data_IF_180257010783
#
_entry.id   IF_180257010783
#
_cell.length_a   1.000
_cell.length_b   1.000
_cell.length_c   1.000
_cell.angle_alpha   90.00
_cell.angle_beta   90.00
_cell.angle_gamma   90.00
#
_symmetry.space_group_name_H-M   'P 1'
#
loop_
_entity.id
_entity.type
_entity.pdbx_description
1 polymer ?
#
# COMPACT_ATOMS: atom_id res chain seq x y z
N UNK A 1 -23.46 -9.24 15.15
CA UNK A 1 -22.09 -8.75 14.85
C UNK A 1 -21.61 -9.65 13.12
N UNK A 2 -21.62 -8.87 12.22
CA UNK A 2 -21.43 -9.61 10.51
C UNK A 2 -19.69 -10.35 10.71
N UNK A 3 -19.62 -11.61 10.68
CA UNK A 3 -18.61 -12.02 10.85
C UNK A 3 -17.33 -11.02 9.52
N UNK A 4 -17.76 -11.26 8.95
CA UNK A 4 -17.01 -10.09 7.62
C UNK A 4 -16.14 -8.89 8.38
N UNK A 5 -17.27 -8.05 9.27
CA UNK A 5 -16.73 -6.70 10.02
C UNK A 5 -15.76 -7.45 11.03
N UNK A 6 -15.75 -8.38 11.61
CA UNK A 6 -14.09 -8.89 12.74
C UNK A 6 -13.50 -8.96 11.80
N UNK A 7 -13.63 -10.18 10.62
CA UNK A 7 -12.12 -10.06 9.69
C UNK A 7 -11.83 -8.94 9.33
N UNK A 8 -13.09 -8.05 8.81
CA UNK A 8 -11.96 -6.65 8.48
C UNK A 8 -11.20 -5.77 9.08
N UNK A 9 -11.94 -5.96 10.53
CA UNK A 9 -11.30 -4.90 11.64
C UNK A 9 -9.53 -6.28 12.24
N UNK A 10 -9.54 -7.36 12.03
CA UNK A 10 -8.33 -7.78 11.83
C UNK A 10 -7.28 -7.57 11.13
N UNK A 11 -7.87 -7.87 9.69
CA UNK A 11 -6.95 -7.46 8.57
C UNK A 11 -6.77 -6.18 8.66
N UNK A 12 -7.32 -5.03 9.21
CA UNK A 12 -6.65 -3.51 9.25
C UNK A 12 -5.76 -3.45 9.99
N UNK A 13 -6.03 -4.06 11.85
CA UNK A 13 -4.86 -4.01 12.19
C UNK A 13 -3.70 -4.82 11.88
N UNK A 14 -4.05 -6.06 11.11
CA UNK A 14 -2.43 -6.48 10.63
C UNK A 14 -2.16 -5.47 9.65
N UNK A 15 -2.74 -5.39 8.84
CA UNK A 15 -2.02 -4.43 8.03
C UNK A 15 -1.63 -2.76 8.43
N UNK A 16 -2.15 -2.55 9.40
CA UNK A 16 -1.26 -1.12 10.05
C UNK A 16 -0.08 -1.73 10.58
N UNK A 17 0.14 -2.84 11.73
CA UNK A 17 1.17 -3.52 11.83
C UNK A 17 2.17 -4.09 10.83
N UNK A 18 1.94 -4.93 9.97
CA UNK A 18 2.86 -5.24 9.10
C UNK A 18 2.31 -5.14 7.81
N UNK A 19 2.46 -4.48 6.87
CA UNK A 19 2.61 -4.99 5.29
C UNK A 19 3.05 -6.24 4.93
N UNK A 20 3.72 -6.59 5.10
CA UNK A 20 4.41 -7.88 5.15
C UNK A 20 3.40 -9.64 5.25
N UNK A 21 3.02 -9.01 6.44
CA UNK A 21 1.80 -10.34 6.80
C UNK A 21 0.42 -10.15 6.13
N UNK A 22 0.06 -8.46 6.17
CA UNK A 22 -1.23 -8.35 5.08
C UNK A 22 -0.78 -9.23 3.64
N UNK A 23 0.11 -9.27 2.89
CA UNK A 23 0.64 -9.65 1.86
C UNK A 23 0.43 -11.17 1.89
N UNK A 24 1.24 -11.72 2.74
CA UNK A 24 1.05 -12.97 3.48
C UNK A 24 -0.86 -13.89 3.46
N UNK A 25 -1.21 -12.82 4.21
CA UNK A 25 -2.64 -13.39 4.57
C UNK A 25 -3.46 -13.01 3.67
N UNK A 26 -3.18 -12.06 2.12
CA UNK A 26 -3.88 -12.32 1.23
C UNK A 26 -4.02 -13.18 0.15
N UNK A 27 -2.51 -14.30 0.06
CA UNK A 27 -1.82 -14.85 -0.53
C UNK A 27 -3.07 -16.49 -0.15
N UNK A 28 -3.08 -16.39 0.95
CA UNK A 28 -3.57 -17.89 1.74
C UNK A 28 -5.23 -18.22 1.26
N UNK A 29 -5.49 -17.06 1.06
CA UNK A 29 -7.22 -17.45 0.27
C UNK A 29 -7.96 -16.38 0.19
N UNK A 30 -9.03 -16.57 -1.02
CA UNK A 30 -9.85 -15.64 -1.48
C UNK A 30 -10.37 -14.88 -0.76
N UNK A 31 -11.05 -15.33 0.03
CA UNK A 31 -11.58 -14.72 1.27
C UNK A 31 -10.96 -13.29 1.55
N UNK A 32 -9.19 -13.99 2.33
CA UNK A 32 -8.33 -12.28 2.97
C UNK A 32 -7.86 -11.83 1.67
N UNK A 33 -7.96 -12.25 0.48
CA UNK A 33 -7.33 -11.34 -0.73
C UNK A 33 -8.59 -10.25 -1.09
N UNK A 34 -10.04 -10.33 -0.74
CA UNK A 34 -11.09 -10.02 -1.04
C UNK A 34 -10.99 -9.22 0.20
N UNK A 35 -10.87 -9.13 1.31
CA UNK A 35 -11.11 -8.25 2.13
C UNK A 35 -9.45 -7.10 2.03
N UNK A 36 -8.54 -8.09 2.43
CA UNK A 36 -7.16 -7.34 1.86
C UNK A 36 -7.24 -6.04 0.81
N UNK A 37 -8.22 -6.36 0.00
CA UNK A 37 -8.23 -5.33 -1.11
C UNK A 37 -9.45 -4.11 -0.72
N UNK A 38 -9.89 -4.16 0.30
CA UNK A 38 -11.57 -2.97 0.92
C UNK A 38 -10.38 -1.94 1.36
N UNK A 39 -10.87 -0.80 1.37
CA UNK A 39 -10.14 0.41 0.80
C UNK A 39 -9.91 0.95 1.94
N UNK A 40 -10.77 0.54 3.26
CA UNK A 40 -9.86 1.01 4.53
C UNK A 40 -8.60 0.32 4.82
N UNK A 41 -7.94 -0.80 4.62
CA UNK A 41 -7.14 -1.31 4.10
C UNK A 41 -6.17 -0.52 3.68
N UNK A 42 -6.39 0.34 2.57
CA UNK A 42 -5.03 0.82 1.97
C UNK A 42 -5.01 2.07 2.37
N UNK A 43 -6.56 2.73 3.24
CA UNK A 43 -6.21 3.92 4.38
C UNK A 43 -5.35 3.66 5.54
N UNK A 44 -5.23 2.63 6.07
CA UNK A 44 -4.71 2.29 7.22
C UNK A 44 -3.43 1.97 6.98
N UNK A 45 -2.48 1.00 6.26
CA UNK A 45 -1.61 -0.30 5.80
C UNK A 45 -0.28 0.90 6.15
N UNK A 46 0.27 0.17 6.88
CA UNK A 46 2.02 0.90 7.46
C UNK A 46 2.49 0.18 6.55
N UNK A 47 4.05 0.57 6.05
CA UNK A 47 5.21 0.07 5.49
C UNK A 47 6.25 0.76 6.19
N UNK A 48 6.61 1.15 7.08
CA UNK A 48 7.41 1.60 7.82
C UNK A 48 8.51 0.36 8.15
N UNK A 49 8.62 -1.18 8.30
CA UNK A 49 8.99 -2.18 7.76
C UNK A 49 9.61 -1.74 6.71
N UNK A 50 8.73 -1.98 5.22
CA UNK A 50 9.00 -1.85 3.81
C UNK A 50 8.98 -0.81 2.88
N UNK A 51 9.96 0.15 2.89
CA UNK A 51 9.63 1.51 2.90
C UNK A 51 9.60 1.29 0.95
N UNK A 52 8.24 2.49 0.73
CA UNK A 52 7.71 1.77 -0.92
C UNK A 52 8.93 2.60 -1.85
N UNK A 53 10.19 3.53 -1.29
CA UNK A 53 11.28 3.51 -2.06
C UNK A 53 12.14 2.72 -2.23
N UNK A 54 12.55 1.38 -0.89
CA UNK A 54 13.30 0.58 -1.05
C UNK A 54 12.79 -0.37 -1.92
N UNK A 55 11.89 -0.36 -2.68
CA UNK A 55 11.37 -1.88 -3.74
C UNK A 55 11.88 -0.95 -4.63
N UNK A 56 13.45 -1.67 -5.15
CA UNK A 56 14.01 -1.81 -6.10
C UNK A 56 13.85 -2.80 -7.19
N UNK A 57 12.32 -2.19 -7.91
CA UNK A 57 11.70 -2.88 -9.16
C UNK A 57 12.42 -2.91 -10.25
N UNK A 58 13.49 -4.10 -10.88
CA UNK A 58 13.94 -4.18 -11.83
C UNK A 58 12.84 -4.43 -12.98
N UNK A 59 12.02 -5.12 -12.67
CA UNK A 59 11.15 -5.40 -13.75
C UNK A 59 9.59 -4.99 -13.58
N UNK A 60 9.02 -4.61 -14.86
CA UNK A 60 7.99 -3.85 -15.17
C UNK A 60 6.94 -3.87 -14.33
N UNK A 61 6.17 -5.10 -14.64
CA UNK A 61 5.42 -5.70 -13.86
C UNK A 61 5.17 -5.19 -12.04
N UNK A 62 6.25 -5.03 -11.86
CA UNK A 62 6.72 -4.94 -10.26
C UNK A 62 6.21 -3.23 -10.27
N UNK A 63 6.78 -2.67 -10.72
CA UNK A 63 6.74 -1.11 -10.73
C UNK A 63 4.79 -0.99 -10.95
N UNK A 64 3.96 -1.57 -11.95
CA UNK A 64 3.20 -0.99 -12.01
C UNK A 64 2.44 -1.72 -10.88
N UNK A 65 2.84 -2.91 -10.60
CA UNK A 65 1.80 -3.29 -9.29
C UNK A 65 2.30 -1.93 -7.54
N UNK A 66 3.22 -2.03 -7.64
CA UNK A 66 3.89 -0.85 -6.52
C UNK A 66 2.88 0.82 -7.24
N UNK A 67 2.68 1.09 -7.95
CA UNK A 67 1.97 2.37 -8.48
C UNK A 67 0.41 1.70 -8.56
N UNK A 68 0.08 1.10 -9.06
CA UNK A 68 -1.09 0.68 -8.74
C UNK A 68 -1.67 1.02 -7.04
N UNK A 69 -0.77 0.09 -6.45
CA UNK A 69 -0.91 -0.19 -5.00
C UNK A 69 -0.58 1.44 -3.95
N UNK A 70 0.40 2.48 -4.56
CA UNK A 70 0.46 3.51 -4.15
C UNK A 70 -0.71 4.72 -3.97
N UNK A 71 -1.42 4.42 -5.76
CA UNK A 71 -2.72 4.83 -5.64
C UNK A 71 -3.66 5.08 -5.64
N UNK A 72 -3.60 3.57 -4.68
CA UNK A 72 -4.70 3.13 -4.18
C UNK A 72 -4.54 3.74 -2.84
N UNK A 73 -3.97 3.78 -1.91
CA UNK A 73 -3.31 4.66 -1.25
C UNK A 73 -3.67 5.84 -0.56
N UNK A 74 -3.16 6.58 -2.00
CA UNK A 74 -3.58 8.23 -2.32
C UNK A 74 -4.48 8.63 -2.38
N UNK A 75 -5.40 7.66 -3.14
CA UNK A 75 -6.70 7.74 -3.24
C UNK A 75 -7.87 7.89 -2.21
N UNK A 76 -7.44 7.30 -1.06
CA UNK A 76 -8.22 6.89 0.45
C UNK A 76 -7.65 7.72 1.38
N UNK A 77 -6.59 8.48 0.44
CA UNK A 77 -5.74 9.65 1.49
C UNK A 77 -5.44 9.26 2.68
N UNK A 78 -4.08 7.83 2.47
CA UNK A 78 -3.36 7.26 3.29
C UNK A 78 -1.89 8.20 3.89
N UNK A 79 -1.79 8.78 5.10
CA UNK A 79 -1.31 9.69 5.47
C UNK A 79 0.61 9.65 5.42
N UNK A 80 0.79 7.85 5.53
CA UNK A 80 2.23 7.85 5.30
C UNK A 80 2.59 7.71 4.10
N UNK A 81 1.73 7.16 3.18
CA UNK A 81 2.03 7.04 1.41
C UNK A 81 1.95 9.15 0.78
N UNK A 82 1.32 9.85 1.30
CA UNK A 82 1.60 11.39 1.05
C UNK A 82 2.73 11.85 1.94
N UNK A 83 2.78 11.66 3.15
CA UNK A 83 4.05 12.01 3.77
C UNK A 83 5.39 11.45 3.09
N UNK A 84 5.30 10.04 2.77
CA UNK A 84 6.53 9.60 1.72
C UNK A 84 6.62 9.63 0.51
N UNK A 85 5.37 10.47 -0.33
CA UNK A 85 5.38 11.16 -1.23
C UNK A 85 5.90 12.69 -1.77
N UNK A 86 5.14 13.25 -0.48
CA UNK A 86 5.84 14.60 -0.41
C UNK A 86 7.44 14.70 0.07
N UNK A 87 8.30 13.75 1.05
CA UNK A 87 9.26 13.63 1.14
C UNK A 87 10.32 13.64 -0.30
N UNK A 88 9.64 12.20 -0.97
CA UNK A 88 10.30 12.35 -2.41
C UNK A 88 10.25 13.31 -3.36
N UNK A 89 9.54 13.93 -3.56
CA UNK A 89 9.24 15.63 -4.11
C UNK A 89 10.13 16.86 -3.43
N UNK A 90 10.03 16.47 -2.42
CA UNK A 90 11.09 17.69 -1.55
C UNK A 90 12.86 17.82 -1.70
N UNK A 91 13.04 16.24 -2.13
CA UNK A 91 14.45 15.95 -2.26
C UNK A 91 14.79 15.77 -4.01
N UNK A 92 13.97 15.80 -5.02
CA UNK A 92 13.84 16.14 -6.29
C UNK A 92 13.55 17.13 -7.04
N UNK A 93 13.93 17.38 -8.11
CA UNK A 93 12.72 18.31 -8.99
C UNK A 93 11.97 17.76 -9.55
N UNK A 94 10.17 18.46 -9.42
CA UNK A 94 9.40 17.85 -9.75
C UNK A 94 9.42 17.01 -10.97
N UNK A 95 9.70 17.35 -12.10
CA UNK A 95 9.13 16.39 -12.98
C UNK A 95 9.46 15.20 -12.88
N UNK A 96 10.87 14.93 -12.11
CA UNK A 96 11.32 13.68 -12.05
C UNK A 96 10.62 12.64 -11.04
N UNK A 97 9.97 13.41 -10.29
CA UNK A 97 9.10 12.25 -9.45
C UNK A 97 7.69 11.97 -9.66
N UNK A 98 7.65 13.15 -10.57
CA UNK A 98 6.34 12.98 -11.29
C UNK A 98 6.30 11.69 -12.57
N UNK A 99 7.38 11.46 -13.25
CA UNK A 99 7.99 10.47 -13.58
C UNK A 99 8.02 8.98 -13.43
N UNK A 100 8.03 9.23 -12.32
CA UNK A 100 8.01 7.88 -11.38
C UNK A 100 6.87 7.65 -10.87
N UNK A 101 5.89 8.46 -10.58
CA UNK A 101 4.78 8.04 -10.22
C UNK A 101 3.50 7.68 -11.75
N UNK A 102 3.92 8.07 -12.61
CA UNK A 102 3.29 8.17 -13.52
C UNK A 102 3.72 7.06 -14.94
N UNK A 103 4.39 6.44 -14.79
CA UNK A 103 5.28 4.93 -15.21
C UNK A 103 5.07 3.73 -14.15
#
# INVERSE_FOLDING_TARGET
MDFTRILLDIVDRLAYGSFKDLISLRLSSKLFNTIGSEEIIYENVSFVDFPLFSWSVRIRDHIDKRNYFVNRCMKVGNRETLACIAKALGRKNKEDTMMQLMC
#
